data_IF_597456648326
#
_entry.id   IF_597456648326
#
_cell.length_a   1.000
_cell.length_b   1.000
_cell.length_c   1.000
_cell.angle_alpha   90.00
_cell.angle_beta   90.00
_cell.angle_gamma   90.00
#
_symmetry.space_group_name_H-M   'P 1'
#
loop_
_entity.id
_entity.type
_entity.pdbx_description
1 polymer ?
#
# COMPACT_ATOMS: atom_id res chain seq x y z
N UNK A 1 -54.96 -25.16 5.19
CA UNK A 1 -53.73 -25.40 3.47
C UNK A 1 -52.73 -24.43 4.24
N UNK A 2 -51.86 -24.02 4.63
CA UNK A 2 -51.46 -23.10 5.60
C UNK A 2 -49.90 -23.57 5.59
N UNK A 3 -49.19 -22.11 4.82
CA UNK A 3 -47.76 -22.72 5.36
C UNK A 3 -46.32 -22.96 4.11
N UNK A 4 -46.77 -22.70 2.70
CA UNK A 4 -45.40 -22.76 2.17
C UNK A 4 -44.66 -21.26 1.76
N UNK A 5 -44.66 -20.27 1.48
CA UNK A 5 -44.44 -18.78 1.39
C UNK A 5 -42.93 -18.27 2.39
N UNK A 6 -42.75 -18.98 3.69
CA UNK A 6 -41.66 -18.23 4.53
C UNK A 6 -40.56 -18.64 4.08
N UNK A 7 -39.95 -19.49 3.07
CA UNK A 7 -38.09 -20.03 2.95
C UNK A 7 -37.31 -19.42 2.07
N UNK A 8 -38.19 -18.08 1.20
CA UNK A 8 -36.86 -17.87 -0.21
C UNK A 8 -36.51 -16.45 0.47
N UNK A 9 -36.88 -16.00 1.37
CA UNK A 9 -36.79 -14.70 1.97
C UNK A 9 -34.96 -14.78 2.61
N UNK A 10 -34.75 -15.58 3.35
CA UNK A 10 -33.58 -15.67 3.91
C UNK A 10 -32.05 -15.93 2.84
N UNK A 11 -32.28 -16.31 1.64
CA UNK A 11 -30.67 -16.32 1.17
C UNK A 11 -30.65 -15.02 0.51
N UNK A 12 -31.06 -14.06 0.22
CA UNK A 12 -30.79 -12.83 -0.44
C UNK A 12 -30.10 -11.75 0.27
N UNK A 13 -30.02 -11.76 1.46
CA UNK A 13 -29.29 -11.19 2.63
C UNK A 13 -27.68 -10.95 2.59
N UNK A 14 -27.17 -12.16 2.24
CA UNK A 14 -25.66 -12.35 2.46
C UNK A 14 -24.87 -11.70 1.37
N UNK A 15 -25.33 -11.26 0.54
CA UNK A 15 -24.41 -10.43 -0.57
C UNK A 15 -23.71 -9.04 -0.51
N UNK A 16 -24.60 -8.46 1.00
CA UNK A 16 -24.71 -6.51 0.93
C UNK A 16 -23.23 -6.46 2.24
N UNK A 17 -22.71 -7.94 2.82
CA UNK A 17 -21.80 -7.67 4.20
C UNK A 17 -20.36 -7.34 3.59
N UNK A 18 -20.16 -7.63 2.40
CA UNK A 18 -18.58 -7.96 1.26
C UNK A 18 -17.74 -6.52 0.96
N UNK A 19 -18.87 -5.55 1.12
CA UNK A 19 -18.33 -4.16 0.54
C UNK A 19 -18.24 -3.17 1.59
N UNK A 20 -18.81 -3.51 2.78
CA UNK A 20 -17.78 -2.44 4.24
C UNK A 20 -16.88 -3.26 4.60
N UNK A 21 -16.68 -4.23 4.51
CA UNK A 21 -15.36 -4.61 5.30
C UNK A 21 -13.82 -4.40 3.90
N UNK A 22 -14.28 -3.95 2.96
CA UNK A 22 -13.13 -3.75 1.60
C UNK A 22 -12.52 -2.51 2.20
N UNK A 23 -13.58 -1.56 2.43
CA UNK A 23 -13.54 -0.16 2.54
C UNK A 23 -12.27 0.02 4.10
N UNK A 24 -12.77 -0.37 4.86
CA UNK A 24 -12.23 -0.57 6.10
C UNK A 24 -10.24 -0.98 5.77
N UNK A 25 -10.27 -2.23 5.25
CA UNK A 25 -9.12 -2.71 4.82
C UNK A 25 -8.32 -1.76 4.21
N UNK A 26 -9.37 -1.22 3.17
CA UNK A 26 -8.25 -0.32 2.31
C UNK A 26 -7.85 1.05 3.07
N UNK A 27 -8.24 1.42 4.34
CA UNK A 27 -8.31 2.84 4.75
C UNK A 27 -7.01 2.40 6.04
N UNK A 28 -6.99 1.19 6.58
CA UNK A 28 -5.70 0.84 7.09
C UNK A 28 -5.03 0.80 6.30
N UNK A 29 -4.53 -0.08 5.22
CA UNK A 29 -3.53 -0.10 3.96
C UNK A 29 -3.04 1.07 3.94
N UNK A 30 -4.20 1.92 3.53
CA UNK A 30 -3.99 3.12 3.03
C UNK A 30 -3.03 4.30 3.58
N UNK A 31 -3.80 4.16 5.21
CA UNK A 31 -2.79 4.91 6.30
C UNK A 31 -1.04 4.18 6.35
N UNK A 32 -1.10 2.77 6.79
CA UNK A 32 -0.08 2.18 6.57
C UNK A 32 0.82 2.60 5.17
N UNK A 33 0.82 2.92 4.20
CA UNK A 33 1.43 3.33 2.78
C UNK A 33 1.73 4.89 3.26
N UNK A 34 0.93 5.96 3.81
CA UNK A 34 1.14 7.05 4.13
C UNK A 34 2.36 7.38 4.96
N UNK A 35 2.31 6.44 5.55
CA UNK A 35 2.97 6.21 6.90
C UNK A 35 4.51 6.25 6.44
N UNK A 36 4.22 5.03 5.54
CA UNK A 36 5.64 4.23 5.14
C UNK A 36 6.39 5.41 4.08
N UNK A 37 5.30 5.98 3.26
CA UNK A 37 5.93 6.94 2.39
C UNK A 37 6.72 8.54 2.89
N UNK A 38 6.01 8.55 4.17
CA UNK A 38 6.16 9.75 5.29
C UNK A 38 7.92 9.64 5.54
N UNK A 39 8.06 8.24 5.91
CA UNK A 39 9.62 8.04 6.20
C UNK A 39 9.98 8.27 5.19
N UNK A 40 10.19 7.60 4.11
CA UNK A 40 11.12 7.94 3.01
C UNK A 40 11.27 8.98 2.42
N UNK A 41 10.31 9.99 2.13
CA UNK A 41 10.40 11.49 1.78
C UNK A 41 11.11 12.00 2.83
N UNK A 42 10.66 12.08 4.26
CA UNK A 42 11.70 12.65 5.13
C UNK A 42 13.25 12.57 5.29
N UNK A 43 13.71 10.91 4.80
CA UNK A 43 14.67 10.39 4.35
C UNK A 43 15.61 11.34 3.42
N UNK A 44 14.66 11.55 2.18
CA UNK A 44 14.72 11.69 0.96
C UNK A 44 15.35 13.70 1.52
N UNK A 45 14.57 14.01 1.99
CA UNK A 45 14.91 15.57 2.24
C UNK A 45 15.42 16.10 2.99
N UNK A 46 16.09 15.09 3.91
CA UNK A 46 16.91 15.62 4.92
C UNK A 46 18.47 15.32 4.02
N UNK A 47 18.62 14.41 3.21
CA UNK A 47 19.95 14.25 2.38
C UNK A 47 19.97 15.13 1.01
N UNK A 48 19.49 15.80 0.20
CA UNK A 48 19.16 16.21 -0.91
C UNK A 48 20.56 15.88 -1.64
N UNK A 49 21.66 16.01 -1.27
CA UNK A 49 22.92 16.22 -2.14
C UNK A 49 24.12 15.25 -1.93
N UNK A 50 23.71 13.72 -0.95
CA UNK A 50 24.97 13.12 -0.55
C UNK A 50 25.18 11.85 -0.62
N UNK A 51 23.92 11.14 -0.96
CA UNK A 51 23.66 9.94 -1.07
C UNK A 51 22.63 9.33 -2.12
N UNK A 52 23.62 8.35 -3.08
CA UNK A 52 22.89 7.73 -4.29
C UNK A 52 22.06 7.03 -3.83
N UNK A 53 22.25 6.42 -2.78
CA UNK A 53 20.89 5.52 -2.21
C UNK A 53 20.52 5.57 -0.25
N UNK A 54 20.18 5.20 -0.31
CA UNK A 54 18.85 5.24 1.06
C UNK A 54 18.43 4.59 1.97
N UNK A 55 18.92 3.56 2.49
CA UNK A 55 18.28 2.90 3.75
C UNK A 55 17.56 2.94 4.17
N UNK A 56 16.38 2.12 3.91
CA UNK A 56 14.73 2.12 4.80
C UNK A 56 14.33 0.58 4.54
N UNK A 57 15.03 -0.54 5.13
CA UNK A 57 14.50 -1.92 4.28
C UNK A 57 12.87 -2.11 4.86
N UNK A 58 12.87 -2.03 5.72
CA UNK A 58 11.45 -2.37 6.46
C UNK A 58 10.18 -1.40 4.92
N UNK A 59 10.80 -0.09 5.10
CA UNK A 59 9.68 0.60 4.01
C UNK A 59 9.88 0.57 2.62
N UNK A 60 10.93 0.23 2.49
CA UNK A 60 11.40 -0.30 1.21
C UNK A 60 10.70 -1.76 0.42
N UNK A 61 10.73 -2.71 1.52
CA UNK A 61 9.99 -4.09 1.25
C UNK A 61 8.41 -3.94 1.02
N UNK A 62 8.07 -3.23 2.25
CA UNK A 62 6.44 -2.40 1.98
C UNK A 62 6.28 -1.91 1.18
N UNK A 63 6.80 -1.10 0.56
CA UNK A 63 7.09 -0.02 -0.99
C UNK A 63 6.61 -1.03 -2.03
N UNK A 64 7.78 -2.17 -2.16
CA UNK A 64 7.63 -3.08 -3.27
C UNK A 64 6.32 -3.96 -3.18
N UNK A 65 6.07 -4.21 -1.80
CA UNK A 65 5.18 -5.46 -2.00
C UNK A 65 3.50 -4.69 -2.06
N UNK A 66 3.67 -3.49 -1.92
CA UNK A 66 2.48 -2.77 -2.33
C UNK A 66 2.32 -2.10 -3.10
N UNK A 67 3.20 -1.66 -4.31
CA UNK A 67 3.23 -0.56 -5.39
C UNK A 67 3.64 -1.75 -6.73
N UNK A 68 4.28 -2.91 -6.24
CA UNK A 68 4.78 -3.76 -7.24
C UNK A 68 6.43 -3.25 -7.92
N UNK A 69 6.27 -2.13 -7.37
CA UNK A 69 7.53 -1.12 -8.32
C UNK A 69 9.15 -1.45 -7.45
N UNK A 70 9.66 -2.12 -7.68
CA UNK A 70 11.02 -2.47 -7.34
C UNK A 70 12.02 -1.60 -6.70
N UNK A 71 12.92 -1.52 -5.53
CA UNK A 71 13.89 -0.52 -5.12
C UNK A 71 15.25 -0.94 -6.19
N UNK A 72 15.68 0.11 -6.81
CA UNK A 72 17.04 -0.06 -7.76
C UNK A 72 18.12 -0.26 -6.82
N UNK A 73 18.16 -0.25 -5.50
CA UNK A 73 19.53 -0.41 -4.82
C UNK A 73 20.00 -1.92 -4.57
N UNK A 74 20.93 -1.98 -3.87
CA UNK A 74 21.34 -3.58 -3.45
C UNK A 74 20.39 -4.44 -2.34
N UNK A 75 20.17 -5.85 -3.41
CA UNK A 75 19.44 -6.63 -2.35
C UNK A 75 20.46 -7.17 -1.82
N UNK A 76 19.82 -7.84 -0.15
CA UNK A 76 20.11 -9.10 0.65
C UNK A 76 19.64 -10.24 0.14
N UNK A 77 19.69 -11.08 0.92
CA UNK A 77 19.22 -12.05 1.10
C UNK A 77 17.47 -12.28 1.81
N UNK A 78 17.09 -11.09 2.34
CA UNK A 78 15.66 -11.06 3.03
C UNK A 78 15.63 -9.79 2.00
N UNK A 79 15.47 -9.13 0.83
CA UNK A 79 15.00 -8.45 0.20
C UNK A 79 15.94 -6.84 -0.59
N UNK A 80 15.58 -5.98 -0.73
CA UNK A 80 15.96 -4.50 -1.18
C UNK A 80 16.44 -3.84 0.13
N UNK A 81 17.48 -3.42 0.49
CA UNK A 81 17.78 -2.12 1.62
C UNK A 81 17.83 -1.43 1.10
N UNK A 82 18.51 -0.73 -0.20
CA UNK A 82 18.49 0.35 -0.24
C UNK A 82 17.83 0.73 -1.98
N UNK A 83 17.34 1.90 -1.55
CA UNK A 83 16.48 3.10 -3.10
C UNK A 83 17.02 3.86 -3.07
N UNK A 84 17.14 4.59 -4.79
CA UNK A 84 17.79 6.02 -5.12
C UNK A 84 16.11 6.75 -5.14
N UNK A 85 17.06 7.85 -5.48
CA UNK A 85 15.97 8.72 -6.06
C UNK A 85 14.92 8.64 -7.02
N UNK A 86 15.47 7.91 -7.44
CA UNK A 86 14.70 7.62 -9.16
C UNK A 86 13.56 6.54 -8.55
N UNK A 87 13.91 5.53 -7.81
CA UNK A 87 12.80 4.88 -7.21
C UNK A 87 11.82 5.42 -5.86
N UNK A 88 12.03 6.29 -5.12
CA UNK A 88 11.71 7.64 -4.23
C UNK A 88 10.36 8.13 -6.02
N UNK A 89 10.98 8.57 -6.73
CA UNK A 89 9.97 9.58 -7.64
C UNK A 89 9.04 8.80 -8.41
N UNK A 90 9.23 7.03 -8.48
CA UNK A 90 8.60 6.45 -9.14
C UNK A 90 7.42 5.61 -8.19
N UNK A 91 7.72 5.83 -6.90
CA UNK A 91 6.85 5.95 -5.77
C UNK A 91 5.83 7.03 -5.26
N UNK A 92 6.38 7.93 -5.73
CA UNK A 92 5.64 9.23 -5.33
C UNK A 92 4.47 9.23 -6.55
N UNK A 93 5.04 8.98 -7.89
CA UNK A 93 4.29 9.08 -9.01
C UNK A 93 3.46 8.06 -8.80
N UNK A 94 3.33 6.95 -8.45
CA UNK A 94 2.41 6.00 -7.80
C UNK A 94 1.29 6.84 -6.86
N UNK A 95 2.07 7.24 -5.95
CA UNK A 95 1.48 7.51 -4.88
C UNK A 95 0.11 8.68 -5.02
N UNK A 96 0.67 9.78 -6.03
CA UNK A 96 -0.10 10.44 -6.38
C UNK A 96 -1.11 10.12 -7.53
N UNK A 97 -0.82 9.21 -8.04
CA UNK A 97 -1.84 8.19 -9.19
C UNK A 97 -2.98 7.97 -8.10
N UNK A 98 -3.14 7.50 -7.06
CA UNK A 98 -3.66 6.31 -6.16
C UNK A 98 -4.39 7.44 -4.89
N UNK A 99 -3.97 8.19 -4.86
CA UNK A 99 -4.14 9.17 -3.62
C UNK A 99 -4.43 10.57 -3.91
N UNK A 100 -3.97 11.26 -4.94
CA UNK A 100 -4.32 12.80 -5.20
C UNK A 100 -5.11 12.87 -6.23
N UNK A 101 -6.21 12.73 -6.43
CA UNK A 101 -7.02 13.56 -7.53
C UNK A 101 -6.85 14.75 -7.34
#
# INVERSE_FOLDING_TARGET
MRSSIFLVIVIFSFACSCAIFKRSANSKLGIRFKDNFRVLDSVVNENPMKNKYFNCPMQIKFMEEYTGIPADGEGTLIGRIWFSKKTWEAWHRWYNKHYRK
#
